data_IF_672603920774
#
_entry.id   IF_672603920774
#
_cell.length_a   1.000
_cell.length_b   1.000
_cell.length_c   1.000
_cell.angle_alpha   90.00
_cell.angle_beta   90.00
_cell.angle_gamma   90.00
#
_symmetry.space_group_name_H-M   'P 1'
#
loop_
_entity.id
_entity.type
_entity.pdbx_description
1 polymer ?
#
# COMPACT_ATOMS: atom_id res chain seq x y z
N UNK A 1 55.05 13.75 0.08
CA UNK A 1 54.38 13.08 1.25
C UNK A 1 55.63 12.36 1.61
N UNK A 2 55.74 13.04 2.72
CA UNK A 2 56.58 12.39 4.08
C UNK A 2 56.76 11.41 4.97
N UNK A 3 55.48 10.95 4.99
CA UNK A 3 54.79 9.56 5.88
C UNK A 3 54.68 8.47 4.76
N UNK A 4 55.40 7.11 5.07
CA UNK A 4 55.02 5.78 4.14
C UNK A 4 53.69 5.68 3.85
N UNK A 5 52.83 5.53 3.26
CA UNK A 5 51.83 4.85 2.47
C UNK A 5 51.11 4.11 3.49
N UNK A 6 51.99 2.65 3.80
CA UNK A 6 51.81 1.45 4.31
C UNK A 6 51.30 2.04 5.86
N UNK A 7 51.85 2.99 6.24
CA UNK A 7 51.60 3.15 7.86
C UNK A 7 50.56 3.72 8.12
N UNK A 8 50.12 4.52 6.94
CA UNK A 8 48.59 5.39 6.75
C UNK A 8 47.49 4.09 6.57
N UNK A 9 47.88 3.08 5.35
CA UNK A 9 46.79 1.95 5.56
C UNK A 9 46.76 1.18 6.97
N UNK A 10 47.74 1.19 7.92
CA UNK A 10 47.73 0.18 9.03
C UNK A 10 46.54 0.97 10.11
N UNK A 11 47.13 2.48 10.38
CA UNK A 11 45.74 3.58 10.95
C UNK A 11 44.78 3.47 10.62
N UNK A 12 44.04 3.37 9.45
CA UNK A 12 42.98 3.31 8.42
C UNK A 12 42.72 1.83 8.77
N UNK A 13 42.97 0.72 8.74
CA UNK A 13 43.13 -1.27 9.35
C UNK A 13 42.52 -1.08 10.29
N UNK A 14 43.03 0.35 11.69
CA UNK A 14 43.28 -0.20 12.95
C UNK A 14 41.78 0.71 13.29
N UNK A 15 40.98 2.07 12.41
CA UNK A 15 40.25 2.36 12.49
C UNK A 15 39.39 2.19 12.48
N UNK A 16 39.14 1.36 10.84
CA UNK A 16 38.22 0.36 10.20
C UNK A 16 37.47 -0.63 11.30
N UNK A 17 38.50 -1.48 12.24
CA UNK A 17 38.34 -2.32 13.36
C UNK A 17 37.63 -1.50 14.51
N UNK A 18 37.64 -0.47 15.14
CA UNK A 18 37.70 0.26 16.05
C UNK A 18 35.90 0.37 15.70
N UNK A 19 35.50 0.93 14.99
CA UNK A 19 34.43 1.90 14.53
C UNK A 19 33.47 0.72 13.65
N UNK A 20 33.96 -0.29 14.04
CA UNK A 20 33.07 -1.39 12.72
C UNK A 20 32.87 -1.25 11.39
N UNK A 21 33.95 -0.39 10.28
CA UNK A 21 33.67 0.31 9.19
C UNK A 21 33.81 -0.59 8.02
N UNK A 22 33.92 -1.19 6.68
CA UNK A 22 34.69 -1.49 5.99
C UNK A 22 36.10 -1.39 5.67
N UNK A 23 36.92 -1.49 5.61
CA UNK A 23 38.15 -1.51 4.98
C UNK A 23 38.66 -2.09 3.56
N UNK A 24 38.14 -1.28 2.26
CA UNK A 24 38.83 -1.10 0.89
C UNK A 24 39.78 -0.35 0.52
N UNK A 25 40.99 -0.73 0.27
CA UNK A 25 42.17 -0.16 -0.04
C UNK A 25 42.29 -0.19 -1.54
N UNK A 26 41.75 -0.93 -2.30
CA UNK A 26 41.46 -1.72 -3.37
C UNK A 26 40.18 -1.13 -4.17
N UNK A 27 39.68 0.03 -3.42
CA UNK A 27 38.29 0.45 -3.94
C UNK A 27 37.56 -0.67 -5.22
N UNK A 28 37.38 -1.36 -4.46
CA UNK A 28 36.43 -2.76 -5.04
C UNK A 28 35.09 -2.68 -4.62
N UNK A 29 34.19 -2.55 -5.83
CA UNK A 29 32.78 -2.57 -6.32
C UNK A 29 32.48 -3.82 -4.87
N UNK A 30 32.14 -3.85 -3.60
CA UNK A 30 31.77 -4.55 -2.75
C UNK A 30 29.83 -4.70 -2.71
N UNK A 31 28.90 -3.69 -2.99
CA UNK A 31 28.07 -3.62 -3.26
C UNK A 31 27.74 -2.44 -2.07
N UNK A 32 28.24 -2.10 -1.38
CA UNK A 32 28.05 -1.59 0.35
C UNK A 32 26.95 -0.59 -0.24
N UNK A 33 26.70 0.08 -0.78
CA UNK A 33 25.98 1.29 -1.35
C UNK A 33 24.60 1.02 -0.77
N UNK A 34 24.22 -0.47 -1.76
CA UNK A 34 23.05 -1.06 -1.82
C UNK A 34 22.78 -1.03 -0.55
N UNK A 35 23.48 -2.00 0.42
CA UNK A 35 23.14 -2.25 1.85
C UNK A 35 23.01 -0.98 2.92
N UNK A 36 23.68 0.33 2.46
CA UNK A 36 23.72 1.44 3.36
C UNK A 36 22.80 2.44 3.25
N UNK A 37 21.77 1.70 2.03
CA UNK A 37 20.70 2.72 1.89
C UNK A 37 19.44 2.33 2.41
N UNK A 38 19.28 3.70 3.56
CA UNK A 38 17.75 3.28 4.56
C UNK A 38 16.29 2.77 3.58
N UNK A 39 16.07 2.16 4.05
CA UNK A 39 14.75 1.48 3.27
C UNK A 39 13.33 2.73 3.26
N UNK A 40 12.63 2.33 2.62
CA UNK A 40 11.91 3.58 2.24
C UNK A 40 10.23 3.14 1.76
N UNK A 41 10.21 2.19 2.37
CA UNK A 41 8.85 0.66 2.24
C UNK A 41 7.98 1.56 3.57
N UNK A 42 7.72 2.06 4.36
CA UNK A 42 7.18 2.06 5.52
C UNK A 42 6.78 3.56 5.29
N UNK A 43 7.48 4.64 4.49
CA UNK A 43 6.97 6.31 3.94
C UNK A 43 6.34 5.87 3.19
N UNK A 44 6.76 5.03 2.12
CA UNK A 44 5.75 4.88 0.94
C UNK A 44 4.36 4.20 1.01
N UNK A 45 4.22 3.42 2.32
CA UNK A 45 3.22 2.41 2.32
C UNK A 45 1.91 3.10 2.82
N UNK A 46 2.98 4.57 4.22
CA UNK A 46 1.64 5.43 4.60
C UNK A 46 1.27 6.21 3.91
N UNK A 47 1.45 6.18 2.34
CA UNK A 47 1.05 7.60 1.24
C UNK A 47 -0.68 7.44 1.28
N UNK A 48 -1.41 6.65 1.49
CA UNK A 48 -2.66 6.94 1.83
C UNK A 48 -3.15 7.18 3.15
N UNK A 49 -4.07 8.15 3.98
CA UNK A 49 -4.46 7.81 4.99
C UNK A 49 -4.67 6.74 5.36
N UNK A 50 -4.78 5.92 6.88
CA UNK A 50 -5.17 5.02 6.92
C UNK A 50 -7.05 5.29 7.10
N UNK A 51 -7.22 3.89 7.35
CA UNK A 51 -9.02 3.93 7.04
C UNK A 51 -9.10 4.45 8.62
N UNK A 52 -9.91 5.44 8.99
CA UNK A 52 -10.55 5.97 10.17
C UNK A 52 -12.00 5.55 10.67
N UNK A 53 -12.47 5.85 11.58
CA UNK A 53 -13.90 5.51 11.79
C UNK A 53 -14.74 6.06 10.92
N UNK A 54 -15.33 4.94 10.45
CA UNK A 54 -16.40 5.55 9.57
C UNK A 54 -17.88 5.42 10.49
N UNK A 55 -19.32 5.79 9.95
CA UNK A 55 -20.47 6.03 10.19
C UNK A 55 -21.01 4.44 10.94
N UNK A 56 -20.31 3.46 9.93
CA UNK A 56 -20.48 2.34 10.37
C UNK A 56 -20.37 1.46 11.37
N UNK A 57 -18.99 2.34 12.46
CA UNK A 57 -18.40 1.84 13.03
C UNK A 57 -19.02 2.63 14.69
N UNK A 58 -19.34 3.62 14.43
CA UNK A 58 -19.92 4.62 15.15
C UNK A 58 -21.79 3.77 15.54
N UNK A 59 -22.17 3.41 14.27
CA UNK A 59 -23.51 2.82 14.24
C UNK A 59 -23.17 1.30 15.27
N UNK A 60 -22.08 0.45 15.17
CA UNK A 60 -21.96 -0.61 16.00
C UNK A 60 -21.83 -0.43 16.98
N UNK A 61 -21.07 0.67 17.73
CA UNK A 61 -20.36 0.96 19.20
C UNK A 61 -21.90 1.62 19.54
N UNK A 62 -22.68 2.73 19.18
CA UNK A 62 -23.53 3.41 19.62
C UNK A 62 -24.95 3.03 19.22
N UNK A 63 -25.40 1.97 18.27
CA UNK A 63 -26.65 1.66 17.91
C UNK A 63 -28.25 1.58 19.30
N UNK A 64 -27.37 0.64 20.43
CA UNK A 64 -28.66 0.64 21.28
C UNK A 64 -29.17 2.37 21.72
N UNK A 65 -28.02 2.78 21.94
CA UNK A 65 -28.53 4.30 22.82
C UNK A 65 -28.96 5.27 21.48
N UNK A 66 -28.20 5.44 20.36
CA UNK A 66 -28.18 6.59 19.91
C UNK A 66 -28.69 6.13 18.22
N UNK A 67 -29.68 6.59 17.62
CA UNK A 67 -30.17 6.16 16.29
C UNK A 67 -28.93 6.83 15.10
N UNK A 68 -28.32 6.55 14.30
CA UNK A 68 -27.56 7.09 13.81
C UNK A 68 -27.89 6.65 12.22
N UNK A 69 -27.96 7.86 11.79
CA UNK A 69 -28.01 7.71 9.89
C UNK A 69 -26.70 7.65 9.41
N UNK A 70 -26.87 7.29 8.13
CA UNK A 70 -25.59 7.66 7.14
C UNK A 70 -26.48 7.80 5.81
N UNK A 71 -27.02 9.22 5.62
CA UNK A 71 -27.64 10.33 4.16
C UNK A 71 -26.93 9.87 3.11
N UNK A 72 -25.98 9.89 2.80
CA UNK A 72 -25.00 9.44 1.67
C UNK A 72 -25.69 7.75 1.04
N UNK A 73 -25.61 6.80 2.29
CA UNK A 73 -25.85 5.50 1.91
C UNK A 73 -27.95 5.48 1.70
N UNK A 74 -28.14 6.36 2.61
CA UNK A 74 -29.80 6.68 2.52
C UNK A 74 -30.20 7.09 0.93
N UNK A 75 -29.65 8.19 0.69
CA UNK A 75 -29.81 8.78 -0.88
C UNK A 75 -29.38 7.71 -1.99
N UNK A 76 -28.74 6.94 -1.66
CA UNK A 76 -28.08 6.06 -2.34
C UNK A 76 -29.07 5.01 -2.61
N UNK A 77 -30.17 4.43 -1.20
CA UNK A 77 -31.43 3.27 -1.41
C UNK A 77 -32.08 4.07 -2.41
N UNK A 78 -32.64 5.05 -1.45
CA UNK A 78 -33.74 6.12 -2.51
C UNK A 78 -34.05 5.96 -4.29
N UNK A 79 -32.43 6.63 -4.62
CA UNK A 79 -31.80 6.38 -5.72
C UNK A 79 -32.17 5.07 -6.75
N UNK A 80 -31.75 3.78 -5.82
CA UNK A 80 -31.81 2.60 -6.21
C UNK A 80 -33.00 2.29 -6.38
N UNK A 81 -33.89 2.32 -5.49
CA UNK A 81 -35.78 2.46 -5.53
C UNK A 81 -36.24 2.87 -6.91
N UNK A 82 -35.70 4.32 -6.79
CA UNK A 82 -36.78 5.41 -8.12
C UNK A 82 -36.16 4.29 -9.57
N UNK A 83 -35.37 4.04 -9.86
CA UNK A 83 -34.68 3.41 -11.01
C UNK A 83 -35.33 2.10 -10.69
N UNK A 84 -35.72 1.12 -9.69
CA UNK A 84 -36.09 0.51 -9.98
C UNK A 84 -37.64 0.40 -10.50
N UNK A 85 -38.20 1.39 -9.93
CA UNK A 85 -39.50 1.86 -10.11
C UNK A 85 -39.83 2.28 -11.83
N UNK A 86 -38.97 2.74 -12.34
CA UNK A 86 -38.91 2.93 -13.64
C UNK A 86 -38.75 2.02 -14.63
N UNK A 87 -37.89 0.96 -14.30
CA UNK A 87 -37.73 -0.18 -14.89
C UNK A 87 -36.22 0.38 -15.18
N UNK A 88 -35.15 0.95 -14.87
CA UNK A 88 -34.12 1.33 -15.20
C UNK A 88 -32.93 0.94 -14.33
N UNK A 89 -32.88 -0.26 -13.24
CA UNK A 89 -32.29 -0.63 -12.54
C UNK A 89 -31.37 -1.39 -12.90
N UNK A 90 -30.19 -1.75 -12.54
CA UNK A 90 -28.83 -2.33 -13.21
C UNK A 90 -29.57 -3.62 -13.48
N UNK A 91 -29.48 -4.61 -14.74
CA UNK A 91 -29.81 -6.38 -14.87
C UNK A 91 -29.30 -6.99 -14.16
N UNK A 92 -29.87 -8.07 -13.55
CA UNK A 92 -29.52 -9.07 -12.91
C UNK A 92 -28.04 -9.63 -13.20
N UNK A 93 -27.24 -9.24 -12.64
CA UNK A 93 -25.54 -9.66 -12.65
C UNK A 93 -25.73 -11.42 -13.04
N UNK A 94 -24.50 -11.57 -14.06
CA UNK A 94 -24.75 -12.95 -14.70
C UNK A 94 -23.87 -13.68 -13.95
N UNK A 95 -24.27 -14.84 -13.46
CA UNK A 95 -23.03 -15.72 -12.13
C UNK A 95 -22.50 -16.90 -13.23
N UNK A 96 -22.38 -16.89 -14.70
CA UNK A 96 -22.30 -18.25 -15.47
C UNK A 96 -22.13 -17.66 -17.13
N UNK A 97 -21.05 -18.24 -17.56
CA UNK A 97 -21.05 -18.24 -19.06
C UNK A 97 -21.91 -17.65 -19.57
N UNK A 98 -22.42 -17.46 -20.90
CA UNK A 98 -23.48 -16.98 -21.42
C UNK A 98 -23.93 -18.11 -22.01
N UNK A 99 -25.58 -18.65 -21.95
CA UNK A 99 -25.82 -19.87 -22.81
C UNK A 99 -25.81 -19.32 -23.86
N UNK A 100 -25.26 -21.11 -24.54
CA UNK A 100 -25.53 -20.82 -26.53
C UNK A 100 -26.45 -20.55 -26.87
N UNK A 101 -26.37 -19.03 -27.38
CA UNK A 101 -27.89 -18.75 -28.26
C UNK A 101 -27.84 -19.41 -29.36
N UNK A 102 -29.44 -20.19 -29.62
CA UNK A 102 -29.60 -21.48 -30.16
C UNK A 102 -29.81 -20.55 -31.87
N UNK A 103 -28.53 -20.65 -32.62
CA UNK A 103 -28.23 -20.21 -33.92
C UNK A 103 -29.74 -20.06 -34.84
N UNK A 104 -30.52 -18.51 -35.33
CA UNK A 104 -31.52 -18.59 -36.10
C UNK A 104 -31.43 -19.38 -36.95
N UNK A 105 -32.05 -20.28 -37.20
CA UNK A 105 -31.54 -21.44 -38.44
C UNK A 105 -32.39 -20.99 -39.75
N UNK A 106 -31.54 -20.28 -40.76
CA UNK A 106 -31.75 -19.78 -42.03
C UNK A 106 -32.66 -20.71 -42.19
#
# INVERSE_FOLDING_TARGET
MSVPRARLLDLMKAQCQVFATTYNPEGIRMGNKVLRQRLKGPALAAYYPRKLASIKDVKREFGPVLATWDEAEEDRFEYIEELKQRGKSAPKKKKGPPAPTAGKKR
#
